data_IF_759726744850
#
_entry.id   IF_759726744850
#
_cell.length_a   1.000
_cell.length_b   1.000
_cell.length_c   1.000
_cell.angle_alpha   90.00
_cell.angle_beta   90.00
_cell.angle_gamma   90.00
#
_symmetry.space_group_name_H-M   'P 1'
#
loop_
_entity.id
_entity.type
_entity.pdbx_description
1 polymer ?
#
# COMPACT_ATOMS: atom_id res chain seq x y z
N UNK A 1 -9.86 -6.68 39.32
CA UNK A 1 -9.48 -7.48 38.31
C UNK A 1 -8.45 -8.62 38.65
N UNK A 2 -9.03 -10.20 38.81
CA UNK A 2 -7.76 -10.68 39.24
C UNK A 2 -7.32 -11.15 38.23
N UNK A 3 -6.17 -11.61 38.62
CA UNK A 3 -5.29 -12.33 37.35
C UNK A 3 -5.54 -13.38 35.84
N UNK A 4 -6.88 -13.86 36.27
CA UNK A 4 -7.24 -15.17 35.21
C UNK A 4 -7.78 -14.37 34.59
N UNK A 5 -8.82 -13.09 34.94
CA UNK A 5 -9.69 -12.16 34.79
C UNK A 5 -8.65 -11.50 33.05
N UNK A 6 -7.76 -11.08 33.74
CA UNK A 6 -6.48 -10.65 33.09
C UNK A 6 -5.85 -11.12 32.08
N UNK A 7 -5.67 -13.06 31.90
CA UNK A 7 -5.16 -13.47 31.14
C UNK A 7 -6.23 -14.00 30.43
N UNK A 8 -7.89 -13.90 30.63
CA UNK A 8 -8.71 -15.09 30.05
C UNK A 8 -8.89 -13.33 28.82
N UNK A 9 -8.76 -12.08 29.32
CA UNK A 9 -8.85 -10.36 28.37
C UNK A 9 -8.03 -10.38 27.61
N UNK A 10 -6.52 -10.73 27.41
CA UNK A 10 -5.46 -11.08 27.09
C UNK A 10 -6.05 -11.79 25.90
N UNK A 11 -6.22 -13.30 26.60
CA UNK A 11 -6.42 -14.07 25.16
C UNK A 11 -7.68 -13.96 24.41
N UNK A 12 -8.99 -12.83 24.56
CA UNK A 12 -10.06 -12.53 23.49
C UNK A 12 -8.63 -11.17 22.82
N UNK A 13 -8.51 -10.42 23.06
CA UNK A 13 -8.08 -9.38 22.48
C UNK A 13 -6.52 -10.05 21.68
N UNK A 14 -5.86 -11.00 21.90
CA UNK A 14 -4.91 -11.98 20.79
C UNK A 14 -5.68 -12.12 19.92
N UNK A 15 -7.26 -13.16 20.10
CA UNK A 15 -7.78 -13.75 18.96
C UNK A 15 -8.39 -12.33 18.21
N UNK A 16 -8.90 -11.65 19.10
CA UNK A 16 -9.45 -10.46 17.95
C UNK A 16 -8.59 -9.75 17.08
N UNK A 17 -7.18 -9.39 17.67
CA UNK A 17 -5.66 -8.93 16.76
C UNK A 17 -5.75 -10.00 15.87
N UNK A 18 -6.18 -11.39 16.10
CA UNK A 18 -5.14 -12.10 14.78
C UNK A 18 -5.97 -11.64 13.42
N UNK A 19 -6.51 -10.95 13.42
CA UNK A 19 -7.34 -10.92 12.24
C UNK A 19 -6.56 -9.71 11.03
N UNK A 20 -5.59 -9.04 12.30
CA UNK A 20 -4.25 -8.20 11.61
C UNK A 20 -3.16 -9.00 11.00
N UNK A 21 -3.16 -9.75 11.34
CA UNK A 21 -1.94 -10.50 11.11
C UNK A 21 -2.53 -11.57 10.01
N UNK A 22 -1.87 -11.69 8.97
CA UNK A 22 -1.92 -12.19 7.63
C UNK A 22 -1.36 -13.38 7.85
N UNK A 23 -1.45 -14.63 7.17
CA UNK A 23 -1.00 -15.62 7.35
C UNK A 23 0.20 -15.95 6.02
N UNK A 24 1.46 -16.52 6.28
CA UNK A 24 2.38 -16.61 5.35
C UNK A 24 1.75 -17.19 4.13
N UNK A 25 0.97 -18.20 3.69
CA UNK A 25 0.46 -18.36 2.53
C UNK A 25 -0.07 -17.30 1.86
N UNK A 26 -1.49 -16.23 2.53
CA UNK A 26 -2.09 -14.98 2.25
C UNK A 26 -1.01 -14.16 2.05
N UNK A 27 0.04 -13.56 2.54
CA UNK A 27 0.69 -13.06 2.56
C UNK A 27 1.78 -12.70 1.01
N UNK A 28 2.00 -13.95 0.64
CA UNK A 28 2.50 -14.49 -0.46
C UNK A 28 1.24 -14.23 -1.93
N UNK A 29 0.20 -14.35 -1.78
CA UNK A 29 -0.68 -14.05 -2.54
C UNK A 29 -1.08 -12.90 -2.86
N UNK A 30 -1.12 -11.95 -1.72
CA UNK A 30 -1.48 -10.53 -1.55
C UNK A 30 -0.46 -9.84 -2.26
N UNK A 31 1.08 -10.00 -1.89
CA UNK A 31 2.43 -9.68 -2.65
C UNK A 31 2.36 -10.17 -4.35
N UNK A 32 1.68 -11.16 -5.02
CA UNK A 32 1.27 -11.30 -5.80
C UNK A 32 0.68 -10.31 -6.59
N UNK A 33 -0.48 -9.95 -5.83
CA UNK A 33 -1.41 -9.32 -6.67
C UNK A 33 -1.27 -7.65 -6.96
N UNK A 34 -0.60 -7.30 -5.62
CA UNK A 34 -0.10 -5.98 -5.92
C UNK A 34 1.27 -6.02 -6.90
N UNK A 35 2.29 -6.85 -7.29
CA UNK A 35 3.22 -6.96 -8.12
C UNK A 35 2.51 -7.03 -9.65
N UNK A 36 1.88 -7.91 -9.64
CA UNK A 36 1.06 -7.92 -10.97
C UNK A 36 0.04 -6.71 -11.35
N UNK A 37 -0.05 -5.61 -10.65
CA UNK A 37 -0.90 -4.58 -11.12
C UNK A 37 0.00 -4.14 -11.31
N UNK A 38 1.41 -3.38 -10.70
CA UNK A 38 1.92 -2.75 -10.96
C UNK A 38 3.04 -3.12 -12.20
N UNK A 39 2.65 -4.49 -12.66
CA UNK A 39 3.87 -4.42 -13.30
C UNK A 39 2.49 -4.53 -14.61
N UNK A 40 1.36 -4.77 -14.83
CA UNK A 40 0.23 -4.30 -15.65
C UNK A 40 0.33 -2.63 -16.07
N UNK A 41 0.18 -1.72 -14.97
CA UNK A 41 0.35 -0.37 -14.95
C UNK A 41 1.80 0.16 -15.53
N UNK A 42 3.17 -0.49 -15.52
CA UNK A 42 3.92 -0.04 -16.26
C UNK A 42 3.83 -0.47 -17.64
N UNK A 43 3.59 -1.82 -17.71
CA UNK A 43 3.32 -1.92 -19.19
C UNK A 43 2.57 -0.93 -20.25
N UNK A 44 1.53 -0.89 -19.40
CA UNK A 44 0.77 -0.20 -20.26
C UNK A 44 0.75 1.65 -19.93
N UNK A 45 2.26 2.10 -19.37
CA UNK A 45 1.98 3.66 -19.76
C UNK A 45 2.22 4.38 -20.81
N UNK A 46 2.59 3.79 -21.96
CA UNK A 46 2.44 4.19 -23.23
C UNK A 46 1.19 4.37 -23.75
N UNK A 47 0.57 3.14 -23.70
CA UNK A 47 -1.05 3.47 -24.24
C UNK A 47 -2.15 4.26 -23.30
N UNK A 48 -1.50 4.43 -21.99
CA UNK A 48 -2.34 4.96 -21.28
C UNK A 48 -2.83 6.76 -21.45
N UNK A 49 -3.77 6.99 -20.89
CA UNK A 49 -4.11 8.87 -21.38
C UNK A 49 -3.29 9.65 -20.15
N UNK A 50 -2.76 10.85 -21.09
CA UNK A 50 -1.69 11.64 -19.78
C UNK A 50 -3.08 12.34 -19.19
N UNK A 51 -3.87 12.19 -19.66
CA UNK A 51 -5.62 13.57 -18.42
C UNK A 51 -6.45 11.93 -18.39
N UNK A 52 -6.92 12.31 -17.23
CA UNK A 52 -8.80 11.49 -17.24
C UNK A 52 -9.33 12.64 -17.07
N UNK A 53 -10.43 12.85 -17.53
CA UNK A 53 -11.53 13.62 -16.80
C UNK A 53 -12.33 13.43 -15.92
N UNK A 54 -12.29 12.02 -15.34
CA UNK A 54 -12.80 11.22 -14.57
C UNK A 54 -12.59 12.03 -12.97
N UNK A 55 -13.36 12.37 -12.39
CA UNK A 55 -13.46 12.59 -10.77
C UNK A 55 -13.54 11.59 -9.84
N UNK A 56 -12.97 11.52 -9.02
CA UNK A 56 -12.78 10.73 -7.87
C UNK A 56 -14.45 10.93 -7.27
N UNK A 57 -14.03 9.61 -7.10
CA UNK A 57 -16.42 9.52 -6.12
C UNK A 57 -15.64 9.97 -4.56
N UNK A 58 -17.14 9.63 -4.04
CA UNK A 58 -16.90 9.65 -2.74
C UNK A 58 -16.68 8.08 -1.97
N UNK A 59 -15.40 8.44 -1.66
CA UNK A 59 -14.42 7.74 -0.70
C UNK A 59 -15.44 7.30 0.68
N UNK A 60 -15.77 6.30 1.24
CA UNK A 60 -16.12 6.20 2.14
C UNK A 60 -15.24 5.07 3.33
N UNK A 61 -14.53 5.11 4.40
CA UNK A 61 -14.28 4.16 4.86
C UNK A 61 -15.25 3.61 6.00
N UNK A 62 -15.87 2.68 5.01
CA UNK A 62 -16.80 1.55 6.17
C UNK A 62 -16.51 0.83 6.65
N UNK A 63 -17.09 0.32 7.60
CA UNK A 63 -17.33 -0.92 8.23
C UNK A 63 -16.59 -2.31 7.88
N UNK A 64 -17.08 -2.72 6.34
CA UNK A 64 -17.03 -3.67 5.66
C UNK A 64 -16.02 -3.76 5.22
N UNK A 65 -15.02 -5.28 5.42
CA UNK A 65 -14.21 -5.78 4.63
C UNK A 65 -13.79 -5.60 3.16
N UNK A 66 -13.25 -5.58 3.10
CA UNK A 66 -12.77 -5.39 1.38
C UNK A 66 -11.49 -6.55 1.19
N UNK A 67 -11.42 -7.09 0.06
CA UNK A 67 -10.61 -8.14 -0.49
C UNK A 67 -9.51 -7.01 -1.40
N UNK A 68 -8.42 -7.68 -1.27
CA UNK A 68 -7.28 -6.86 -1.93
C UNK A 68 -7.34 -6.41 -3.59
N UNK A 69 -8.41 -7.46 -4.39
CA UNK A 69 -8.70 -7.17 -5.79
C UNK A 69 -9.44 -5.82 -5.69
N UNK A 70 -10.58 -5.97 -4.65
CA UNK A 70 -11.39 -5.14 -4.54
C UNK A 70 -10.79 -3.44 -4.54
N UNK A 71 -9.83 -3.65 -3.00
CA UNK A 71 -9.11 -2.69 -3.04
C UNK A 71 -7.86 -1.83 -4.37
N UNK A 72 -7.69 -2.94 -4.99
CA UNK A 72 -6.79 -2.52 -5.79
C UNK A 72 -7.90 -1.91 -7.37
N UNK A 73 -8.67 -2.49 -7.44
CA UNK A 73 -9.77 -1.83 -8.45
C UNK A 73 -10.88 0.05 -8.00
N UNK A 74 -10.81 -0.05 -6.58
CA UNK A 74 -10.76 0.79 -6.11
C UNK A 74 -10.02 2.27 -6.14
N UNK A 75 -8.74 1.52 -6.20
CA UNK A 75 -7.23 2.85 -6.26
C UNK A 75 -6.98 2.82 -8.07
N UNK A 76 -7.88 2.12 -8.73
CA UNK A 76 -7.23 1.74 -10.22
C UNK A 76 -8.22 3.22 -10.23
N UNK A 77 -9.39 2.98 -10.49
CA UNK A 77 -10.75 3.83 -10.38
C UNK A 77 -10.68 5.53 -9.57
N UNK A 78 -10.51 5.39 -8.53
CA UNK A 78 -10.40 6.57 -7.98
C UNK A 78 -9.36 7.59 -7.44
N UNK A 79 -7.58 7.05 -7.75
CA UNK A 79 -6.58 7.39 -7.85
C UNK A 79 -5.97 7.65 -9.21
N UNK A 80 -6.02 6.53 -9.87
CA UNK A 80 -4.75 6.12 -11.26
C UNK A 80 -5.55 6.30 -12.10
N UNK A 81 -6.57 6.38 -12.49
CA UNK A 81 -7.62 6.63 -13.47
C UNK A 81 -8.33 8.37 -12.81
N UNK A 82 -7.82 9.24 -12.43
CA UNK A 82 -8.07 10.64 -12.17
C UNK A 82 -7.23 12.00 -12.83
N UNK A 83 -7.52 12.82 -13.12
CA UNK A 83 -6.85 13.58 -13.38
C UNK A 83 -5.46 13.67 -13.79
N UNK A 84 -4.38 13.77 -13.95
CA UNK A 84 -2.71 13.77 -14.11
C UNK A 84 -2.45 12.85 -14.28
N UNK A 85 -2.22 11.84 -15.20
CA UNK A 85 -1.04 10.42 -15.37
C UNK A 85 0.17 11.22 -15.39
N UNK A 86 0.99 11.17 -14.07
CA UNK A 86 2.20 12.19 -14.24
C UNK A 86 3.50 10.40 -14.04
N UNK A 87 3.08 9.69 -14.05
CA UNK A 87 4.09 8.37 -15.04
C UNK A 87 4.03 8.64 -16.39
N UNK A 88 3.22 9.10 -17.08
CA UNK A 88 3.34 8.88 -18.83
C UNK A 88 4.35 9.85 -19.38
N UNK A 89 5.27 9.38 -19.73
CA UNK A 89 6.48 10.01 -20.95
C UNK A 89 5.65 10.94 -21.72
N UNK A 90 4.36 11.22 -21.97
CA UNK A 90 3.83 11.82 -22.61
C UNK A 90 3.24 13.38 -21.58
N UNK A 91 3.50 13.27 -20.60
CA UNK A 91 3.23 13.64 -19.90
C UNK A 91 4.71 15.12 -19.67
N UNK A 92 4.16 16.73 -20.29
CA UNK A 92 4.90 17.40 -20.53
C UNK A 92 5.03 18.54 -19.52
N UNK A 93 3.96 18.55 -18.64
CA UNK A 93 3.88 19.61 -17.90
C UNK A 93 4.24 18.83 -16.38
N UNK A 94 4.73 20.39 -15.20
CA UNK A 94 4.98 20.21 -14.24
C UNK A 94 6.24 19.24 -13.64
N UNK A 95 6.99 18.35 -14.90
CA UNK A 95 8.21 17.58 -14.55
C UNK A 95 8.29 16.85 -13.50
N UNK A 96 7.06 16.68 -13.39
CA UNK A 96 7.49 15.18 -12.04
C UNK A 96 8.51 14.48 -12.25
N UNK A 97 9.44 14.16 -11.51
CA UNK A 97 10.17 12.97 -11.05
C UNK A 97 9.47 11.62 -11.48
N UNK A 98 9.84 11.00 -12.71
CA UNK A 98 9.41 10.02 -13.10
C UNK A 98 9.76 8.81 -11.76
N UNK A 99 8.69 7.03 -11.29
CA UNK A 99 9.20 6.46 -10.46
C UNK A 99 10.58 5.84 -11.12
N UNK A 100 11.40 5.49 -9.75
CA UNK A 100 12.73 4.47 -10.04
C UNK A 100 12.22 2.86 -9.40
N UNK A 101 11.54 2.03 -10.35
CA UNK A 101 11.05 0.70 -10.21
C UNK A 101 11.99 0.30 -8.77
N UNK A 102 13.66 0.47 -8.54
CA UNK A 102 14.19 -0.12 -7.69
C UNK A 102 13.96 1.04 -6.12
N UNK A 103 13.54 2.27 -6.27
CA UNK A 103 12.94 2.79 -5.20
C UNK A 103 11.95 2.42 -4.51
N UNK A 104 11.12 1.99 -5.49
CA UNK A 104 9.23 1.29 -4.89
C UNK A 104 9.83 0.26 -4.11
N UNK A 105 10.79 -0.77 -4.82
CA UNK A 105 11.57 -1.69 -3.93
C UNK A 105 11.71 -1.51 -2.58
N UNK A 106 12.70 -0.21 -2.52
CA UNK A 106 13.26 -0.40 -1.58
C UNK A 106 12.53 0.63 -0.71
N UNK A 107 11.50 1.09 -0.90
CA UNK A 107 10.30 1.76 -0.07
C UNK A 107 9.33 0.38 0.61
N UNK A 108 8.64 -0.46 -0.29
CA UNK A 108 8.46 -2.08 0.10
C UNK A 108 9.03 -2.62 1.33
N UNK A 109 10.26 -2.77 0.98
CA UNK A 109 11.36 -3.10 1.94
C UNK A 109 11.56 -2.21 3.64
N UNK A 110 11.25 -1.14 3.74
CA UNK A 110 11.49 -0.12 4.42
C UNK A 110 9.74 -0.06 5.10
N UNK A 111 9.05 -0.11 4.18
CA UNK A 111 7.81 -0.27 5.29
C UNK A 111 6.99 -2.07 6.15
N UNK A 112 8.24 -2.21 5.19
CA UNK A 112 8.02 -4.16 6.40
C UNK A 112 8.71 -4.24 7.46
N UNK A 113 10.44 -3.28 6.97
CA UNK A 113 10.75 -3.23 7.90
C UNK A 113 10.81 -2.41 9.71
N UNK A 114 9.99 -0.97 9.09
CA UNK A 114 9.78 0.08 9.71
C UNK A 114 11.01 0.16 10.55
N UNK A 115 12.01 0.97 10.28
CA UNK A 115 13.02 0.98 11.08
C UNK A 115 13.04 2.47 11.35
N UNK A 116 13.20 2.33 12.68
CA UNK A 116 12.99 3.28 13.77
C UNK A 116 14.08 4.57 13.59
N UNK A 117 13.97 5.99 12.42
CA UNK A 117 14.67 6.63 12.17
C UNK A 117 14.98 8.06 13.60
N UNK A 118 14.27 7.44 14.51
CA UNK A 118 13.89 8.62 15.37
C UNK A 118 15.18 9.51 15.91
N UNK A 119 16.00 8.25 16.32
CA UNK A 119 17.46 8.62 17.16
C UNK A 119 18.31 8.03 16.68
N UNK A 120 19.67 8.00 16.15
CA UNK A 120 21.25 7.33 15.71
C UNK A 120 21.17 6.20 16.68
N UNK A 121 21.57 6.27 17.90
CA UNK A 121 21.62 5.12 19.15
C UNK A 121 20.52 3.90 18.76
N UNK A 122 19.51 4.50 18.20
CA UNK A 122 18.36 3.21 18.16
C UNK A 122 18.58 2.27 16.89
N UNK A 123 18.67 3.53 15.90
CA UNK A 123 18.68 2.64 14.65
C UNK A 123 20.37 3.45 13.70
N UNK A 124 21.42 2.87 13.95
CA UNK A 124 22.59 3.54 13.07
C UNK A 124 22.17 3.66 11.59
N UNK A 125 21.76 2.79 11.35
CA UNK A 125 22.04 2.92 9.50
C UNK A 125 20.52 3.12 9.48
N UNK A 126 19.54 3.24 10.10
CA UNK A 126 18.40 4.84 9.46
C UNK A 126 18.41 6.06 9.49
N UNK A 127 19.12 6.80 10.56
CA UNK A 127 19.09 7.65 10.85
C UNK A 127 20.11 8.47 10.68
N UNK A 128 21.34 7.58 10.19
CA UNK A 128 22.85 8.05 9.48
C UNK A 128 22.87 8.37 7.75
#
# INVERSE_FOLDING_TARGET
>A
MNTKEIVDKLHELDQSSSELEIQESDRAALIKLVTDYSNEFIAGLNDRNVFFERRPGSLEIGGNKKTMSELLDIYRKEVAETGINAASGKHLGYIPGGGIFAAALADFIAAFTNPYAGVYYASPGAAG
#
